data_IF_568531117965
#
_entry.id   IF_568531117965
#
_cell.length_a   1.000
_cell.length_b   1.000
_cell.length_c   1.000
_cell.angle_alpha   90.00
_cell.angle_beta   90.00
_cell.angle_gamma   90.00
#
_symmetry.space_group_name_H-M   'P 1'
#
loop_
_entity.id
_entity.type
_entity.pdbx_description
1 polymer ?
#
# COMPACT_ATOMS: atom_id res chain seq x y z
N UNK A 1 32.31 -5.57 -13.28
CA UNK A 1 31.92 -5.78 -12.50
C UNK A 1 30.41 -5.21 -13.17
N UNK A 2 29.08 -5.50 -13.80
CA UNK A 2 28.15 -5.48 -14.18
C UNK A 2 27.49 -3.93 -14.32
N UNK A 3 27.91 -3.27 -15.05
CA UNK A 3 27.09 -1.48 -15.17
C UNK A 3 25.20 -1.83 -15.45
N UNK A 4 24.40 -2.04 -14.54
CA UNK A 4 23.24 -1.96 -15.20
C UNK A 4 23.21 -0.65 -15.91
N UNK A 5 22.70 -0.71 -16.53
CA UNK A 5 22.06 0.41 -17.66
C UNK A 5 21.16 1.10 -17.47
N UNK A 6 20.59 1.01 -16.14
CA UNK A 6 19.48 1.62 -15.63
C UNK A 6 19.22 2.93 -15.46
N UNK A 7 18.97 3.89 -16.59
CA UNK A 7 19.22 5.65 -16.15
C UNK A 7 18.14 6.00 -15.26
N UNK A 8 18.13 6.35 -14.42
CA UNK A 8 16.99 6.80 -13.59
C UNK A 8 16.60 8.01 -14.83
N UNK A 9 14.53 7.77 -14.62
CA UNK A 9 14.38 8.71 -15.19
C UNK A 9 13.69 10.22 -14.62
N UNK A 10 14.02 10.95 -15.17
CA UNK A 10 13.89 12.44 -14.71
C UNK A 10 12.58 12.96 -13.26
N UNK A 11 11.72 12.05 -14.46
CA UNK A 11 10.28 12.49 -14.22
C UNK A 11 9.75 11.59 -12.99
N UNK A 12 10.50 10.28 -12.42
CA UNK A 12 10.21 9.80 -11.39
C UNK A 12 11.15 9.31 -10.28
N UNK A 13 11.34 10.63 -10.27
CA UNK A 13 12.79 10.33 -8.95
C UNK A 13 12.12 11.84 -7.87
N UNK A 14 11.46 11.68 -6.57
CA UNK A 14 11.42 12.51 -5.43
C UNK A 14 12.60 11.99 -4.75
N UNK A 15 13.36 13.26 -4.46
CA UNK A 15 14.32 12.46 -3.29
C UNK A 15 14.41 14.50 -2.75
N UNK A 16 13.33 14.33 -1.40
CA UNK A 16 13.04 15.06 -0.46
C UNK A 16 12.99 14.96 1.15
N UNK A 17 12.48 15.23 1.56
CA UNK A 17 12.21 15.33 3.45
C UNK A 17 10.56 14.68 3.49
N UNK A 18 11.00 13.46 4.56
CA UNK A 18 9.39 12.96 4.89
C UNK A 18 8.54 13.69 5.27
N UNK A 19 8.84 15.01 5.36
CA UNK A 19 7.94 15.69 6.14
C UNK A 19 6.81 16.32 5.74
N UNK A 20 6.72 16.30 4.70
CA UNK A 20 5.21 16.18 3.50
C UNK A 20 4.54 15.05 3.11
N UNK A 21 5.40 13.55 3.94
CA UNK A 21 4.66 12.55 3.51
C UNK A 21 4.64 12.28 1.75
N UNK A 22 5.02 11.12 1.68
CA UNK A 22 4.26 10.28 0.34
C UNK A 22 3.68 9.03 0.80
N UNK A 23 3.73 8.83 -0.58
CA UNK A 23 2.53 7.45 -0.80
C UNK A 23 3.88 6.37 -1.75
N UNK A 24 4.34 5.08 -0.96
CA UNK A 24 5.25 4.04 -1.62
C UNK A 24 4.13 2.71 -1.27
N UNK A 25 4.15 2.09 -2.49
CA UNK A 25 3.35 0.78 -2.24
C UNK A 25 2.25 0.67 -1.52
N UNK A 26 1.65 1.41 -1.80
CA UNK A 26 0.27 1.29 -1.10
C UNK A 26 -0.18 1.97 0.37
N UNK A 27 0.68 2.48 0.56
CA UNK A 27 1.45 2.92 2.35
C UNK A 27 1.62 4.63 2.25
N UNK A 28 1.07 5.14 3.38
CA UNK A 28 1.51 6.83 3.34
C UNK A 28 2.41 6.45 4.47
N UNK A 29 3.71 7.08 3.75
CA UNK A 29 4.86 7.57 4.97
C UNK A 29 5.20 9.27 5.26
N UNK A 30 5.03 8.85 6.45
CA UNK A 30 5.25 10.59 7.03
C UNK A 30 6.11 10.36 8.34
N UNK A 31 6.51 11.42 8.82
CA UNK A 31 7.42 11.61 10.31
C UNK A 31 6.40 11.08 11.52
N UNK A 32 4.88 10.87 11.28
CA UNK A 32 3.72 10.20 12.17
C UNK A 32 4.28 8.36 12.28
N UNK A 33 5.10 8.01 11.00
CA UNK A 33 5.07 6.48 10.89
C UNK A 33 3.92 6.49 9.48
N UNK A 34 3.86 4.69 9.66
CA UNK A 34 3.34 4.50 8.53
C UNK A 34 2.33 4.02 8.69
N UNK A 35 1.29 4.38 7.89
CA UNK A 35 0.00 4.34 7.27
C UNK A 35 -0.33 4.03 6.20
N UNK A 36 -1.85 3.26 5.84
CA UNK A 36 -2.37 2.96 4.45
C UNK A 36 -2.88 4.05 3.25
N UNK A 37 -2.36 4.02 2.22
CA UNK A 37 -2.40 5.11 1.25
C UNK A 37 -4.01 5.66 1.25
N UNK A 38 -4.66 6.79 0.93
CA UNK A 38 -6.05 7.12 0.84
C UNK A 38 -6.01 6.40 -0.63
N UNK A 39 -5.72 6.36 -1.59
CA UNK A 39 -5.38 5.48 -3.10
C UNK A 39 -5.80 4.66 -2.78
N UNK A 40 -5.47 3.23 -1.39
CA UNK A 40 -5.59 2.34 -1.61
C UNK A 40 -6.89 1.76 -0.92
N UNK A 41 -7.27 2.66 -0.07
CA UNK A 41 -8.83 2.17 0.62
C UNK A 41 -9.60 2.76 -0.71
N UNK A 42 -9.71 3.69 -1.07
CA UNK A 42 -10.77 3.65 -2.19
C UNK A 42 -10.86 2.79 -3.46
N UNK A 43 -9.51 2.08 -3.47
CA UNK A 43 -9.45 1.14 -4.21
C UNK A 43 -10.28 -0.39 -3.90
N UNK A 44 -10.47 -0.14 -2.66
CA UNK A 44 -10.59 -1.34 -1.54
C UNK A 44 -12.17 -1.32 -1.95
N UNK A 45 -12.17 0.19 -1.86
CA UNK A 45 -14.13 0.24 -1.65
C UNK A 45 -14.37 0.01 -3.14
N UNK A 46 -13.82 0.47 -4.50
CA UNK A 46 -14.39 0.51 -5.35
C UNK A 46 -14.44 -0.71 -5.83
N UNK A 47 -13.65 -1.89 -5.30
CA UNK A 47 -13.23 -3.00 -5.80
C UNK A 47 -14.27 -4.15 -5.13
N UNK A 48 -15.10 -3.84 -4.04
CA UNK A 48 -16.17 -4.12 -3.10
C UNK A 48 -17.13 -4.36 -3.68
N UNK A 49 -17.60 -2.39 -3.98
CA UNK A 49 -18.71 -1.90 -4.98
C UNK A 49 -18.93 -3.39 -6.26
N UNK A 50 -17.63 -3.17 -7.19
CA UNK A 50 -17.75 -4.09 -8.04
C UNK A 50 -18.85 -5.45 -7.84
N UNK A 51 -17.38 -6.13 -6.72
CA UNK A 51 -17.78 -7.65 -6.74
C UNK A 51 -19.19 -7.33 -6.22
N UNK A 52 -20.44 -6.69 -5.29
CA UNK A 52 -21.83 -6.60 -4.87
C UNK A 52 -22.12 -6.24 -6.36
N UNK A 53 -21.78 -5.61 -7.50
CA UNK A 53 -22.77 -4.83 -8.63
C UNK A 53 -22.62 -6.20 -9.38
N UNK A 54 -21.97 -7.09 -9.27
CA UNK A 54 -21.47 -8.43 -10.53
C UNK A 54 -22.12 -9.42 -9.17
N UNK A 55 -23.33 -9.24 -8.30
CA UNK A 55 -23.81 -10.71 -7.60
C UNK A 55 -22.79 -11.40 -7.16
N UNK A 56 -21.63 -10.85 -6.92
CA UNK A 56 -20.50 -11.94 -5.67
C UNK A 56 -21.26 -12.25 -4.35
N UNK A 57 -21.54 -13.57 -3.93
CA UNK A 57 -21.86 -13.63 -2.34
C UNK A 57 -21.36 -13.19 -1.31
N UNK A 58 -21.30 -13.59 0.01
CA UNK A 58 -21.04 -12.68 0.72
C UNK A 58 -19.57 -13.48 1.05
N UNK A 59 -19.39 -14.76 1.08
CA UNK A 59 -18.34 -15.18 1.18
C UNK A 59 -17.08 -14.77 0.45
N UNK A 60 -17.41 -14.44 -1.13
CA UNK A 60 -16.29 -14.13 -1.75
C UNK A 60 -15.95 -12.41 -1.70
N UNK A 61 -16.63 -11.70 -0.83
CA UNK A 61 -16.82 -10.45 -0.89
C UNK A 61 -15.88 -10.73 0.73
N UNK A 62 -16.07 -11.76 1.44
CA UNK A 62 -14.95 -11.62 3.11
C UNK A 62 -14.07 -12.17 2.51
N UNK A 63 -13.68 -13.10 1.81
CA UNK A 63 -12.49 -13.63 1.10
C UNK A 63 -11.47 -12.27 0.93
N UNK A 64 -12.05 -11.52 -0.11
CA UNK A 64 -11.12 -10.40 -0.25
C UNK A 64 -10.79 -9.78 0.77
N UNK A 65 -11.82 -9.14 1.50
CA UNK A 65 -11.56 -8.04 2.41
C UNK A 65 -10.61 -8.85 3.35
N UNK A 66 -10.37 -10.54 3.88
CA UNK A 66 -9.36 -10.96 4.50
C UNK A 66 -7.64 -10.93 4.05
N UNK A 67 -8.17 -11.31 2.37
CA UNK A 67 -6.55 -11.47 2.11
C UNK A 67 -5.92 -9.39 1.93
N UNK A 68 -6.99 -8.33 1.47
CA UNK A 68 -6.48 -7.22 1.57
C UNK A 68 -6.53 -6.44 3.39
N UNK A 69 -7.24 -7.26 3.96
CA UNK A 69 -6.38 -6.98 5.55
C UNK A 69 -4.99 -7.50 5.81
N UNK A 70 -4.88 -8.75 5.45
CA UNK A 70 -3.72 -9.95 5.48
C UNK A 70 -2.44 -8.58 4.82
N UNK A 71 -3.08 -8.71 3.58
CA UNK A 71 -2.03 -7.30 2.98
C UNK A 71 -1.44 -6.25 3.61
N UNK A 72 -2.27 -5.49 3.79
CA UNK A 72 -2.47 -4.46 4.94
C UNK A 72 -1.44 -4.81 6.12
N UNK A 73 -1.88 -5.58 7.26
CA UNK A 73 -1.25 -5.96 8.20
C UNK A 73 0.46 -6.27 8.11
N UNK A 74 1.01 -7.19 6.85
CA UNK A 74 1.83 -7.54 6.48
C UNK A 74 2.89 -6.36 6.43
N UNK A 75 2.31 -5.01 5.92
CA UNK A 75 3.58 -4.03 5.97
C UNK A 75 3.46 -2.99 7.10
N UNK A 76 1.94 -2.99 7.21
CA UNK A 76 1.80 -1.94 8.82
C UNK A 76 2.24 -2.55 10.27
N UNK A 77 2.08 -3.67 9.99
CA UNK A 77 2.51 -4.39 11.33
C UNK A 77 3.99 -5.31 11.48
N UNK A 78 4.60 -5.24 10.18
CA UNK A 78 6.23 -5.48 9.89
C UNK A 78 6.99 -5.41 11.27
N UNK A 79 7.40 -6.16 11.90
CA UNK A 79 8.29 -6.21 13.16
C UNK A 79 8.96 -4.78 13.63
N UNK A 80 8.28 -3.99 14.37
CA UNK A 80 8.91 -3.35 15.53
C UNK A 80 10.17 -4.27 15.78
N UNK A 81 11.43 -3.47 15.50
CA UNK A 81 12.34 -4.03 15.75
C UNK A 81 12.55 -3.94 17.55
N UNK A 82 12.19 -5.07 18.65
CA UNK A 82 12.24 -4.77 20.02
C UNK A 82 13.94 -4.49 19.86
N UNK A 83 13.75 -2.80 20.27
CA UNK A 83 15.62 -2.85 20.34
C UNK A 83 15.43 -2.90 22.29
N UNK A 84 16.37 -3.99 22.31
CA UNK A 84 16.30 -3.99 23.66
C UNK A 84 18.31 -3.54 23.67
#
# INVERSE_FOLDING_TARGET
MNELQVLKHPDKTFIGRIARGFDFLGYWFSPAGLGIARKTVERMVEKVSRLYEQGADENRIEAYLNRWWGWVRGGVLGRVALNG
#
